data_IF_956601186690
#
_entry.id   IF_956601186690
#
_cell.length_a   1.000
_cell.length_b   1.000
_cell.length_c   1.000
_cell.angle_alpha   90.00
_cell.angle_beta   90.00
_cell.angle_gamma   90.00
#
_symmetry.space_group_name_H-M   'P 1'
#
loop_
_entity.id
_entity.type
_entity.pdbx_description
1 polymer ?
#
# COMPACT_ATOMS: atom_id res chain seq x y z
N UNK A 1 -34.07 -12.88 110.18
CA UNK A 1 -35.26 -13.35 109.54
C UNK A 1 -34.87 -12.69 107.58
N UNK A 2 -34.43 -13.40 106.59
CA UNK A 2 -33.39 -13.51 105.49
C UNK A 2 -34.31 -13.50 104.48
N UNK A 3 -34.57 -12.31 103.64
CA UNK A 3 -35.35 -12.43 102.74
C UNK A 3 -34.42 -12.73 101.65
N UNK A 4 -35.60 -13.43 101.21
CA UNK A 4 -35.18 -14.28 99.36
C UNK A 4 -35.56 -13.40 98.80
N UNK A 5 -34.26 -12.88 97.88
CA UNK A 5 -34.60 -12.52 96.38
C UNK A 5 -35.39 -12.67 95.27
N UNK A 6 -36.36 -12.23 94.79
CA UNK A 6 -37.34 -13.02 93.59
C UNK A 6 -36.22 -12.73 92.67
N UNK A 7 -36.14 -14.01 91.55
CA UNK A 7 -35.49 -13.89 90.35
C UNK A 7 -36.17 -13.09 89.37
N UNK A 8 -34.99 -12.44 88.65
CA UNK A 8 -35.41 -11.37 87.41
C UNK A 8 -36.26 -12.42 86.36
N UNK A 9 -37.30 -11.50 85.97
CA UNK A 9 -38.20 -12.29 84.69
C UNK A 9 -37.33 -12.31 83.81
N UNK A 10 -37.46 -13.35 82.91
CA UNK A 10 -36.41 -13.30 81.51
C UNK A 10 -36.98 -12.50 80.81
N UNK A 11 -36.02 -11.91 79.57
CA UNK A 11 -36.03 -10.89 78.45
C UNK A 11 -36.98 -11.18 77.72
N UNK A 12 -37.94 -10.50 77.31
CA UNK A 12 -38.52 -10.63 75.71
C UNK A 12 -37.66 -10.67 74.59
N UNK A 13 -38.48 -11.51 73.64
CA UNK A 13 -37.91 -12.26 72.64
C UNK A 13 -37.99 -10.69 71.54
N UNK A 14 -36.07 -11.07 71.10
CA UNK A 14 -36.72 -9.52 69.92
C UNK A 14 -37.58 -10.00 68.99
N UNK A 15 -38.02 -9.32 68.11
CA UNK A 15 -38.58 -9.13 67.10
C UNK A 15 -37.35 -9.51 65.77
N UNK A 16 -38.08 -10.39 64.79
CA UNK A 16 -37.40 -10.72 63.69
C UNK A 16 -36.83 -9.27 62.81
N UNK A 17 -36.15 -8.91 62.18
CA UNK A 17 -35.88 -7.88 61.39
C UNK A 17 -36.56 -8.22 60.33
N UNK A 18 -37.76 -7.63 59.61
CA UNK A 18 -37.91 -7.57 58.33
C UNK A 18 -37.21 -7.33 56.97
N UNK A 19 -37.50 -7.92 56.23
CA UNK A 19 -36.40 -8.16 55.13
C UNK A 19 -36.17 -7.26 54.94
N UNK A 20 -34.88 -7.27 54.31
CA UNK A 20 -34.21 -5.56 53.18
C UNK A 20 -35.39 -6.12 51.91
N UNK A 21 -36.01 -4.69 51.79
CA UNK A 21 -36.67 -4.49 50.50
C UNK A 21 -36.00 -4.90 49.36
N UNK A 22 -36.54 -5.31 48.33
CA UNK A 22 -35.49 -6.07 47.39
C UNK A 22 -34.54 -4.83 46.62
N UNK A 23 -33.60 -4.48 46.54
CA UNK A 23 -32.62 -3.59 45.58
C UNK A 23 -33.47 -3.95 44.32
N UNK A 24 -33.90 -2.84 43.62
CA UNK A 24 -34.45 -2.95 42.52
C UNK A 24 -33.48 -2.46 41.47
N UNK A 25 -33.76 -2.92 40.20
CA UNK A 25 -32.52 -3.31 38.95
C UNK A 25 -32.26 -2.04 38.62
N UNK A 26 -30.47 -1.74 38.86
CA UNK A 26 -29.75 -1.00 38.22
C UNK A 26 -30.32 0.34 36.61
N UNK A 27 -30.11 0.72 36.40
CA UNK A 27 -30.93 1.43 35.26
C UNK A 27 -29.55 0.78 34.30
N UNK A 28 -30.56 0.87 32.79
CA UNK A 28 -29.91 0.18 32.28
C UNK A 28 -27.96 0.73 31.19
N UNK A 29 -27.69 -0.11 31.21
CA UNK A 29 -26.39 -0.27 30.38
C UNK A 29 -26.26 0.63 29.00
N UNK A 30 -25.47 1.69 28.85
CA UNK A 30 -25.54 2.59 27.42
C UNK A 30 -25.14 1.53 26.82
N UNK A 31 -25.59 1.60 25.16
CA UNK A 31 -24.82 1.01 24.01
C UNK A 31 -23.91 0.87 23.31
N UNK A 32 -22.95 0.41 22.98
CA UNK A 32 -21.63 0.46 22.66
C UNK A 32 -21.94 1.14 21.21
N UNK A 33 -20.59 1.91 21.12
CA UNK A 33 -20.50 2.53 19.77
C UNK A 33 -19.98 1.90 18.60
N UNK A 34 -20.62 2.26 17.30
CA UNK A 34 -20.54 1.73 16.26
C UNK A 34 -18.64 1.28 16.06
N UNK A 35 -17.95 0.35 15.62
CA UNK A 35 -16.69 0.60 14.99
C UNK A 35 -16.25 1.40 13.75
N UNK A 36 -15.41 2.12 13.09
CA UNK A 36 -14.61 2.42 12.26
C UNK A 36 -14.90 1.45 11.45
N UNK A 37 -14.74 1.77 9.84
CA UNK A 37 -14.79 0.60 8.69
C UNK A 37 -13.37 1.07 8.34
N UNK A 38 -12.65 -0.22 7.79
CA UNK A 38 -11.19 -0.44 7.18
C UNK A 38 -11.17 0.57 5.95
N UNK A 39 -10.03 1.29 6.17
CA UNK A 39 -9.49 2.05 4.47
C UNK A 39 -9.78 0.91 3.75
N UNK A 40 -9.78 0.99 2.57
CA UNK A 40 -9.41 0.02 0.96
C UNK A 40 -7.92 0.26 0.74
N UNK A 41 -7.53 -1.04 0.37
CA UNK A 41 -6.24 -1.07 0.13
C UNK A 41 -5.79 -0.51 -1.66
N UNK A 42 -4.61 -0.36 -1.89
CA UNK A 42 -4.88 0.16 -3.43
C UNK A 42 -4.25 -0.89 -4.41
N UNK A 43 -4.25 -0.66 -5.51
CA UNK A 43 -3.71 -1.73 -6.54
C UNK A 43 -2.24 -1.34 -6.94
N UNK A 44 -1.79 -2.11 -7.19
CA UNK A 44 -0.35 -1.86 -7.58
C UNK A 44 -0.02 -0.98 -8.90
N UNK A 45 1.07 -0.74 -9.39
CA UNK A 45 1.74 -0.19 -10.44
C UNK A 45 1.81 -1.14 -11.25
N UNK A 46 1.34 -0.17 -12.73
CA UNK A 46 2.35 -1.62 -13.73
C UNK A 46 3.15 -1.70 -14.21
N UNK A 47 3.65 -2.73 -14.35
CA UNK A 47 5.49 -2.92 -14.81
C UNK A 47 5.61 -2.62 -16.40
N UNK A 48 6.60 -1.92 -16.06
CA UNK A 48 7.36 -1.47 -17.62
C UNK A 48 7.70 -2.91 -18.70
N UNK A 49 7.51 -2.96 -19.51
CA UNK A 49 7.97 -3.70 -20.86
C UNK A 49 9.13 -3.41 -20.57
N UNK A 50 10.22 -4.76 -21.26
CA UNK A 50 11.59 -5.10 -21.84
C UNK A 50 11.24 -4.55 -23.32
N UNK A 51 12.55 -4.03 -23.40
CA UNK A 51 12.85 -3.76 -24.87
C UNK A 51 13.35 -4.83 -25.87
N UNK A 52 13.10 -4.94 -26.75
CA UNK A 52 13.18 -5.82 -27.90
C UNK A 52 14.70 -6.04 -28.65
N UNK A 53 15.08 -6.86 -28.84
CA UNK A 53 16.10 -7.30 -29.76
C UNK A 53 16.25 -6.76 -31.13
N UNK A 54 17.46 -6.55 -31.45
CA UNK A 54 17.26 -6.31 -32.97
C UNK A 54 18.32 -6.47 -33.57
N UNK A 55 18.45 -7.06 -34.83
CA UNK A 55 19.79 -6.88 -35.70
C UNK A 55 19.68 -5.72 -37.10
N UNK A 56 21.07 -5.22 -36.88
CA UNK A 56 21.07 -3.81 -37.53
C UNK A 56 22.14 -4.34 -38.53
N UNK A 57 22.11 -3.79 -39.89
CA UNK A 57 22.94 -4.29 -41.09
C UNK A 57 23.47 -3.34 -41.57
N UNK A 58 24.37 -2.40 -41.46
CA UNK A 58 25.10 -1.52 -42.75
C UNK A 58 25.54 -1.84 -43.38
N UNK A 59 25.33 -1.61 -44.95
CA UNK A 59 26.08 -1.80 -45.84
C UNK A 59 26.53 -0.26 -46.65
N UNK A 60 26.75 -0.45 -47.92
CA UNK A 60 27.70 0.50 -48.73
C UNK A 60 28.52 1.72 -48.37
N UNK A 61 29.04 3.02 -48.46
CA UNK A 61 29.79 3.82 -47.88
C UNK A 61 29.47 4.97 -46.94
N UNK A 62 30.77 5.57 -46.47
CA UNK A 62 30.31 6.43 -45.34
C UNK A 62 28.99 7.90 -46.23
N UNK A 63 29.17 7.79 -47.42
CA UNK A 63 28.68 8.69 -48.23
C UNK A 63 26.93 8.07 -48.70
N UNK A 64 27.28 7.10 -49.17
CA UNK A 64 26.02 6.61 -49.48
C UNK A 64 26.05 5.19 -48.57
N UNK A 65 24.73 5.23 -47.39
CA UNK A 65 24.74 3.83 -46.44
C UNK A 65 23.60 3.24 -46.37
N UNK A 66 23.43 2.14 -46.60
CA UNK A 66 22.01 1.16 -46.28
C UNK A 66 22.17 0.83 -45.07
N UNK A 67 21.00 0.87 -44.54
CA UNK A 67 20.91 0.21 -43.09
C UNK A 67 19.02 -0.77 -43.38
N UNK A 68 19.75 -2.02 -43.12
CA UNK A 68 18.79 -2.69 -42.72
C UNK A 68 18.33 -3.07 -41.63
N UNK A 69 16.99 -3.50 -40.96
CA UNK A 69 17.00 -3.20 -39.87
C UNK A 69 16.15 -4.77 -39.65
N UNK A 70 16.42 -5.65 -39.03
CA UNK A 70 15.30 -6.47 -38.35
C UNK A 70 15.09 -6.73 -36.87
N UNK A 71 14.03 -7.04 -36.39
CA UNK A 71 13.56 -6.84 -35.17
C UNK A 71 12.76 -8.27 -34.81
N UNK A 72 13.22 -8.62 -33.53
CA UNK A 72 12.78 -9.92 -33.25
C UNK A 72 11.55 -9.79 -31.98
N UNK A 73 10.25 -10.29 -32.53
CA UNK A 73 9.44 -10.41 -31.29
C UNK A 73 8.11 -9.77 -31.81
N UNK A 74 6.78 -10.00 -31.35
CA UNK A 74 5.41 -9.39 -31.22
C UNK A 74 5.84 -7.72 -30.42
N UNK A 75 5.09 -6.63 -31.41
CA UNK A 75 5.36 -5.39 -30.54
C UNK A 75 4.18 -5.47 -29.38
N UNK A 76 4.46 -4.79 -28.25
CA UNK A 76 3.56 -3.83 -26.98
C UNK A 76 3.66 -2.29 -27.95
N UNK A 77 3.00 -1.19 -27.78
CA UNK A 77 2.84 -0.19 -28.07
C UNK A 77 4.45 0.94 -27.88
N UNK A 78 4.97 0.23 -27.13
CA UNK A 78 6.10 1.20 -26.15
C UNK A 78 7.21 0.92 -26.79
N UNK A 79 7.89 0.25 -27.38
CA UNK A 79 8.75 -0.09 -28.08
C UNK A 79 9.25 0.90 -29.17
N UNK A 80 10.26 1.89 -29.40
CA UNK A 80 10.29 2.71 -30.25
C UNK A 80 11.90 2.86 -30.61
N UNK A 81 12.23 2.68 -32.12
CA UNK A 81 13.73 2.81 -32.52
C UNK A 81 13.81 4.20 -32.90
N UNK A 82 14.46 5.20 -32.39
CA UNK A 82 15.25 6.31 -32.59
C UNK A 82 16.32 6.82 -33.86
N UNK A 83 16.35 7.13 -34.76
CA UNK A 83 17.40 7.36 -35.50
C UNK A 83 17.16 8.72 -35.27
N UNK A 84 17.74 9.68 -35.81
CA UNK A 84 17.79 11.62 -36.01
C UNK A 84 16.94 11.67 -37.44
N UNK A 85 16.11 10.97 -37.87
CA UNK A 85 15.07 10.87 -38.76
C UNK A 85 13.67 10.36 -38.14
N UNK A 86 13.14 11.31 -37.19
CA UNK A 86 11.78 10.58 -36.31
C UNK A 86 10.82 9.90 -37.63
N UNK A 87 11.21 8.24 -36.99
CA UNK A 87 10.36 7.20 -37.69
C UNK A 87 9.52 6.69 -36.81
N UNK A 88 8.18 7.00 -36.85
CA UNK A 88 6.98 6.34 -36.24
C UNK A 88 6.73 5.13 -36.55
N UNK A 89 6.88 3.98 -36.11
CA UNK A 89 6.69 2.71 -36.69
C UNK A 89 5.48 2.16 -35.49
N UNK A 90 4.06 2.50 -36.65
CA UNK A 90 3.21 1.92 -35.90
C UNK A 90 2.53 0.32 -36.22
N UNK A 91 3.42 -0.09 -36.82
CA UNK A 91 3.28 -1.84 -37.03
C UNK A 91 4.34 -2.69 -37.10
N UNK A 92 4.59 -3.96 -37.14
CA UNK A 92 4.91 -4.63 -37.19
C UNK A 92 5.83 -5.09 -38.13
N UNK A 93 7.28 -4.28 -38.19
CA UNK A 93 8.14 -4.73 -39.15
C UNK A 93 8.68 -6.17 -38.84
N UNK A 94 8.54 -7.09 -39.76
CA UNK A 94 9.93 -8.01 -39.37
C UNK A 94 10.86 -8.29 -40.26
N UNK A 95 11.08 -6.63 -41.27
CA UNK A 95 12.22 -6.60 -41.94
C UNK A 95 12.04 -5.57 -42.83
N UNK A 96 13.15 -4.23 -42.52
CA UNK A 96 12.86 -3.28 -43.66
C UNK A 96 14.24 -2.49 -43.57
N UNK A 97 14.26 -1.77 -44.89
CA UNK A 97 15.59 -1.36 -45.29
C UNK A 97 15.37 0.05 -45.82
N UNK A 98 16.04 0.79 -44.98
CA UNK A 98 16.34 2.19 -45.22
C UNK A 98 17.46 2.87 -46.08
N UNK A 99 17.47 3.83 -46.90
CA UNK A 99 19.15 4.53 -47.64
C UNK A 99 18.49 5.72 -47.50
N UNK A 100 20.30 6.00 -46.83
CA UNK A 100 20.70 7.36 -46.36
C UNK A 100 21.45 7.47 -47.44
N UNK A 101 21.86 8.83 -47.72
CA UNK A 101 22.86 9.83 -48.01
C UNK A 101 23.61 10.57 -46.83
N UNK A 102 24.53 10.67 -46.31
CA UNK A 102 25.37 11.25 -45.47
C UNK A 102 26.15 12.49 -45.53
N UNK A 103 26.49 12.19 -47.02
CA UNK A 103 27.08 13.61 -48.32
C UNK A 103 26.87 14.72 -47.31
N UNK A 104 26.10 15.31 -46.52
CA UNK A 104 25.25 16.35 -46.09
C UNK A 104 25.07 16.29 -44.34
N UNK A 105 25.22 15.28 -43.74
CA UNK A 105 24.66 15.08 -41.94
C UNK A 105 26.16 15.18 -41.32
N UNK A 106 26.26 15.84 -40.59
CA UNK A 106 27.52 15.35 -39.86
C UNK A 106 26.62 15.08 -38.41
N UNK A 107 26.53 14.18 -38.65
CA UNK A 107 25.43 13.36 -37.34
C UNK A 107 25.83 11.86 -37.55
N UNK A 108 25.38 11.55 -36.31
CA UNK A 108 25.51 10.03 -36.02
C UNK A 108 24.08 9.36 -36.35
N UNK A 109 23.62 8.09 -36.39
CA UNK A 109 22.63 7.15 -35.96
C UNK A 109 22.63 7.07 -34.67
N UNK A 110 21.08 7.88 -34.16
CA UNK A 110 21.16 6.93 -32.49
C UNK A 110 20.39 5.72 -33.01
N UNK A 111 20.92 5.09 -31.80
CA UNK A 111 19.75 3.70 -31.77
C UNK A 111 19.63 3.52 -30.41
N UNK A 112 17.88 3.75 -30.32
CA UNK A 112 17.66 3.14 -28.66
C UNK A 112 16.77 2.07 -28.53
N UNK A 113 17.17 1.10 -27.45
CA UNK A 113 16.27 -0.29 -27.27
C UNK A 113 16.08 0.27 -25.48
N UNK A 114 15.05 1.01 -25.19
CA UNK A 114 15.10 1.45 -23.88
C UNK A 114 14.10 0.56 -23.21
N UNK A 115 13.96 -0.21 -22.17
CA UNK A 115 13.09 -0.41 -21.24
C UNK A 115 12.27 0.58 -20.72
N UNK A 116 10.93 -0.16 -20.33
CA UNK A 116 9.84 0.54 -19.77
C UNK A 116 9.91 1.32 -18.99
N UNK A 117 8.77 1.95 -17.94
CA UNK A 117 8.97 2.65 -16.63
C UNK A 117 7.91 1.85 -16.20
N UNK A 118 8.14 1.28 -15.19
CA UNK A 118 7.39 0.56 -13.77
C UNK A 118 6.53 2.19 -13.46
N UNK A 119 5.17 1.90 -13.21
CA UNK A 119 4.25 2.68 -12.82
C UNK A 119 4.22 2.91 -11.25
N UNK A 120 4.02 3.68 -10.79
CA UNK A 120 3.50 3.59 -9.47
C UNK A 120 2.30 3.27 -9.18
N UNK A 121 2.37 2.58 -7.52
CA UNK A 121 1.46 1.75 -6.78
C UNK A 121 0.69 2.92 -6.54
N UNK A 122 -0.77 3.03 -6.27
CA UNK A 122 -1.82 3.60 -5.38
C UNK A 122 -1.58 3.67 -4.19
N UNK A 123 -2.16 5.01 -3.44
CA UNK A 123 -2.35 5.50 -2.42
C UNK A 123 -3.72 4.62 -1.99
N UNK A 124 -3.85 4.31 -0.22
CA UNK A 124 -4.60 3.73 0.19
C UNK A 124 -5.72 4.77 1.09
N UNK A 125 -6.72 3.75 1.18
CA UNK A 125 -7.75 4.91 1.77
C UNK A 125 -8.14 5.24 3.63
N UNK A 126 -8.33 5.52 4.13
CA UNK A 126 -8.28 6.19 5.65
C UNK A 126 -8.63 4.77 6.41
N UNK A 127 -8.70 4.53 7.74
CA UNK A 127 -10.20 4.08 8.42
C UNK A 127 -10.98 4.70 8.96
N UNK A 128 -12.09 4.23 9.28
CA UNK A 128 -12.91 5.31 9.82
C UNK A 128 -13.07 5.64 11.44
N UNK A 129 -13.50 6.59 11.81
CA UNK A 129 -13.47 6.41 13.43
C UNK A 129 -14.69 5.67 13.84
N UNK A 130 -13.90 4.94 15.17
CA UNK A 130 -15.43 4.61 16.05
C UNK A 130 -16.59 5.47 16.47
N UNK A 131 -17.16 5.21 16.10
CA UNK A 131 -18.31 5.86 17.61
C UNK A 131 -18.56 6.21 18.90
N UNK A 132 -19.17 6.75 19.32
CA UNK A 132 -19.13 7.00 20.85
C UNK A 132 -20.18 6.40 21.33
N UNK A 133 -19.52 5.42 22.63
CA UNK A 133 -20.68 4.71 23.38
C UNK A 133 -21.88 5.58 24.14
N UNK A 134 -23.40 4.73 24.09
CA UNK A 134 -24.54 5.77 24.43
C UNK A 134 -24.01 5.79 26.45
N UNK A 135 -24.55 6.75 26.56
CA UNK A 135 -25.32 6.99 28.56
C UNK A 135 -25.62 6.21 28.54
N UNK A 136 -25.57 5.67 29.80
CA UNK A 136 -26.12 4.98 31.14
C UNK A 136 -27.18 5.66 31.43
N UNK A 137 -28.65 4.52 31.59
CA UNK A 137 -29.61 5.41 32.60
C UNK A 137 -30.06 5.31 33.66
N UNK A 138 -30.82 6.08 34.47
CA UNK A 138 -31.14 6.60 35.15
C UNK A 138 -31.34 5.41 36.32
N UNK A 139 -30.88 5.92 37.89
CA UNK A 139 -31.25 4.35 38.45
C UNK A 139 -32.50 5.03 38.61
N UNK A 140 -33.68 3.93 39.51
CA UNK A 140 -34.95 4.78 39.92
C UNK A 140 -34.83 5.29 41.00
N UNK A 141 -35.74 6.27 41.23
CA UNK A 141 -35.94 7.12 42.46
C UNK A 141 -36.96 6.00 43.30
N UNK A 142 -36.90 5.78 44.52
CA UNK A 142 -37.82 5.56 45.63
C UNK A 142 -38.94 6.71 45.16
N UNK A 143 -40.29 5.70 44.74
CA UNK A 143 -41.78 6.55 45.21
C UNK A 143 -41.59 6.89 47.02
N UNK A 144 -41.80 7.80 46.96
CA UNK A 144 -42.54 8.19 48.55
C UNK A 144 -44.13 7.69 48.59
N UNK A 145 -43.46 6.01 49.20
CA UNK A 145 -45.02 5.83 49.07
C UNK A 145 -45.11 4.35 50.89
N UNK A 146 -45.75 4.74 51.21
CA UNK A 146 -46.01 4.06 52.79
C UNK A 146 -45.29 4.75 53.58
N UNK A 147 -45.63 5.38 54.51
CA UNK A 147 -45.52 5.50 55.63
C UNK A 147 -45.34 4.81 56.64
N UNK A 148 -44.96 3.37 56.79
CA UNK A 148 -44.99 2.56 57.78
C UNK A 148 -43.96 2.84 58.81
N UNK A 149 -44.60 3.07 59.89
CA UNK A 149 -44.08 3.39 61.02
C UNK A 149 -42.85 2.17 61.74
N UNK A 150 -41.64 2.18 61.48
CA UNK A 150 -40.95 0.86 61.72
C UNK A 150 -40.16 0.42 60.46
N UNK A 151 -40.52 0.63 59.45
CA UNK A 151 -39.88 0.09 57.95
C UNK A 151 -38.71 0.93 57.83
N UNK A 152 -37.32 0.41 57.46
CA UNK A 152 -36.43 0.66 56.99
C UNK A 152 -37.12 0.95 55.27
N UNK A 153 -36.88 2.35 55.32
CA UNK A 153 -37.02 3.47 53.78
C UNK A 153 -35.93 2.34 52.61
N UNK A 154 -36.26 2.46 51.47
CA UNK A 154 -35.31 1.50 50.48
C UNK A 154 -34.36 2.79 49.95
N UNK A 155 -33.07 1.86 49.46
CA UNK A 155 -31.90 2.83 48.93
C UNK A 155 -32.42 3.23 47.66
N UNK A 156 -31.64 4.12 46.74
CA UNK A 156 -32.36 4.56 45.47
C UNK A 156 -31.26 3.46 44.52
N UNK A 157 -31.98 3.30 43.14
CA UNK A 157 -31.30 2.09 42.88
C UNK A 157 -29.73 2.91 42.39
N UNK A 158 -29.41 2.13 41.43
CA UNK A 158 -28.01 2.51 40.79
C UNK A 158 -28.16 2.86 39.64
N UNK A 159 -27.37 3.63 38.98
CA UNK A 159 -27.32 4.58 37.62
C UNK A 159 -26.88 3.18 36.90
N UNK A 160 -27.52 3.30 35.35
CA UNK A 160 -26.55 2.29 34.75
C UNK A 160 -25.16 2.84 34.37
N UNK A 161 -24.34 1.61 33.89
CA UNK A 161 -23.09 2.28 33.08
C UNK A 161 -23.25 2.63 31.68
N UNK A 162 -22.27 3.32 31.62
CA UNK A 162 -22.06 4.25 29.82
C UNK A 162 -21.39 2.75 29.29
N UNK A 163 -22.24 3.19 27.73
CA UNK A 163 -21.97 1.65 26.73
C UNK A 163 -20.13 2.42 26.42
N UNK A 164 -19.44 1.33 26.20
CA UNK A 164 -18.13 1.44 25.08
C UNK A 164 -18.24 2.13 23.90
N UNK A 165 -17.12 2.94 23.62
CA UNK A 165 -16.60 3.64 22.50
C UNK A 165 -16.54 2.45 21.27
N UNK A 166 -16.76 2.53 20.72
CA UNK A 166 -16.13 1.78 18.90
C UNK A 166 -15.04 2.01 18.62
N UNK A 167 -14.19 1.21 18.49
CA UNK A 167 -12.70 1.08 17.66
C UNK A 167 -12.35 2.10 16.19
N UNK A 168 -11.92 2.80 15.76
CA UNK A 168 -11.58 3.18 15.03
C UNK A 168 -10.90 2.10 13.92
N UNK A 169 -11.63 2.07 12.69
CA UNK A 169 -10.73 1.33 10.81
C UNK A 169 -9.39 1.49 11.11
N UNK A 170 -8.81 0.32 10.68
CA UNK A 170 -7.90 0.53 10.15
C UNK A 170 -7.47 1.12 8.59
N UNK A 171 -6.25 1.73 8.60
CA UNK A 171 -6.20 1.99 7.15
C UNK A 171 -5.61 1.19 6.24
N UNK A 172 -5.43 1.57 4.58
CA UNK A 172 -5.55 0.76 3.73
C UNK A 172 -4.16 0.22 3.13
N UNK A 173 -4.08 -0.77 2.97
CA UNK A 173 -2.54 -1.01 2.75
C UNK A 173 -2.05 -0.30 0.85
N UNK A 174 -1.41 0.14 1.04
CA UNK A 174 -0.53 0.98 -0.30
C UNK A 174 -0.52 0.27 -1.71
N UNK A 175 -0.61 0.70 -2.73
CA UNK A 175 -0.51 -0.32 -3.78
C UNK A 175 1.40 -0.89 -4.23
N UNK A 176 1.81 -1.79 -4.24
CA UNK A 176 3.17 -2.24 -4.68
C UNK A 176 3.44 -1.32 -6.04
N UNK A 177 4.77 -0.79 -6.34
CA UNK A 177 5.16 -0.27 -7.51
C UNK A 177 5.71 -1.13 -8.83
N UNK A 178 5.31 -0.76 -9.76
CA UNK A 178 5.83 -1.56 -10.92
C UNK A 178 7.05 -2.10 -10.97
N UNK A 179 7.73 -2.83 -11.78
CA UNK A 179 8.84 -3.21 -12.33
C UNK A 179 9.32 -2.35 -13.00
N UNK A 180 10.52 -1.89 -13.64
CA UNK A 180 11.68 -1.63 -14.75
C UNK A 180 11.33 -2.76 -15.76
N UNK A 181 11.10 -2.14 -16.98
CA UNK A 181 11.27 -3.10 -18.14
C UNK A 181 13.12 -3.23 -18.29
N UNK A 182 13.75 -4.47 -18.87
CA UNK A 182 15.25 -3.83 -19.41
C UNK A 182 15.38 -3.38 -20.56
N UNK A 183 16.59 -3.14 -20.82
CA UNK A 183 17.01 -2.97 -21.77
C UNK A 183 16.80 -3.94 -23.19
N UNK A 184 17.19 -3.32 -24.16
CA UNK A 184 16.95 -4.54 -25.63
C UNK A 184 18.75 -4.80 -25.96
N UNK A 185 19.05 -6.01 -26.51
CA UNK A 185 20.11 -6.74 -27.15
C UNK A 185 20.13 -6.19 -28.36
N UNK A 186 21.08 -5.42 -28.86
CA UNK A 186 21.58 -4.65 -30.19
C UNK A 186 22.27 -5.49 -30.57
N UNK A 187 22.27 -5.93 -32.19
CA UNK A 187 23.27 -6.58 -32.56
C UNK A 187 23.53 -5.48 -34.23
N UNK A 188 24.56 -4.58 -34.26
CA UNK A 188 25.13 -4.34 -35.38
C UNK A 188 26.00 -4.74 -36.59
N UNK A 189 25.76 -5.49 -37.49
CA UNK A 189 26.43 -6.04 -38.24
C UNK A 189 26.91 -5.35 -39.54
N UNK A 190 28.29 -5.16 -39.80
CA UNK A 190 28.87 -4.53 -41.29
C UNK A 190 30.04 -5.38 -41.91
N UNK A 191 29.88 -4.78 -43.04
CA UNK A 191 31.42 -5.33 -44.11
C UNK A 191 32.29 -4.65 -43.52
N UNK A 192 31.88 -3.32 -43.41
CA UNK A 192 32.93 -2.16 -43.00
C UNK A 192 32.62 -1.97 -41.60
N UNK A 193 33.99 -2.28 -40.92
CA UNK A 193 33.96 -1.84 -39.49
C UNK A 193 33.96 -0.21 -39.42
N UNK A 194 34.26 0.95 -40.07
CA UNK A 194 33.78 2.53 -39.86
C UNK A 194 32.68 2.55 -40.31
N UNK A 195 31.86 1.75 -40.62
CA UNK A 195 30.19 2.48 -40.58
C UNK A 195 29.78 1.98 -39.02
N UNK A 196 30.50 1.49 -37.95
CA UNK A 196 30.65 1.61 -36.36
C UNK A 196 30.39 2.82 -36.06
N UNK A 197 31.41 3.54 -36.55
CA UNK A 197 31.91 4.77 -35.69
C UNK A 197 30.36 6.39 -35.96
N UNK A 198 29.88 5.84 -37.16
CA UNK A 198 28.11 6.39 -37.01
C UNK A 198 27.07 6.19 -36.34
N UNK A 199 27.29 5.11 -35.18
CA UNK A 199 26.18 4.60 -34.78
C UNK A 199 26.77 5.24 -33.04
N UNK A 200 25.62 5.86 -32.31
CA UNK A 200 25.35 5.84 -31.05
C UNK A 200 24.34 4.88 -30.00
N UNK A 201 24.21 4.79 -28.68
CA UNK A 201 23.37 3.60 -28.59
C UNK A 201 23.03 4.02 -27.09
N UNK A 202 21.56 3.55 -26.88
CA UNK A 202 21.07 3.58 -25.63
C UNK A 202 19.97 2.58 -25.47
N UNK A 203 20.35 1.66 -24.66
CA UNK A 203 19.81 0.73 -24.49
C UNK A 203 20.06 0.18 -22.77
N UNK A 204 19.57 1.85 -22.39
CA UNK A 204 19.40 1.35 -20.98
C UNK A 204 17.84 1.11 -20.50
N UNK A 205 17.57 0.14 -19.22
CA UNK A 205 16.51 0.14 -17.96
C UNK A 205 15.86 1.20 -18.06
N UNK A 206 14.46 0.71 -18.40
CA UNK A 206 13.16 1.68 -17.56
C UNK A 206 13.63 1.87 -16.07
N UNK A 207 12.61 2.72 -15.44
CA UNK A 207 13.00 3.02 -14.17
C UNK A 207 11.82 2.38 -13.53
N UNK A 208 12.28 1.78 -11.95
CA UNK A 208 10.99 1.04 -11.40
C UNK A 208 10.01 2.38 -10.70
N UNK A 209 8.44 2.19 -10.49
CA UNK A 209 7.74 2.84 -9.80
C UNK A 209 7.83 2.60 -7.87
N UNK A 210 7.43 3.25 -7.80
CA UNK A 210 7.18 3.66 -6.02
C UNK A 210 6.41 3.06 -5.69
N UNK A 211 6.56 2.54 -4.57
CA UNK A 211 5.37 1.87 -3.43
C UNK A 211 4.16 2.77 -3.02
N UNK A 212 3.24 2.68 -3.02
CA UNK A 212 2.03 3.86 -2.38
C UNK A 212 1.98 3.81 -0.90
N UNK A 213 1.51 4.64 -0.42
CA UNK A 213 1.47 4.93 0.67
C UNK A 213 -0.08 3.91 1.32
N UNK A 214 0.38 3.83 2.70
CA UNK A 214 -0.04 3.30 3.70
C UNK A 214 -1.21 4.54 3.83
N UNK A 215 -2.71 3.82 4.40
CA UNK A 215 -3.86 4.77 5.12
C UNK A 215 -3.60 5.11 6.41
N UNK A 216 -4.16 5.66 7.05
CA UNK A 216 -4.21 6.45 8.39
C UNK A 216 -5.47 5.29 8.98
N UNK A 217 -4.88 5.23 10.11
CA UNK A 217 -6.02 4.25 10.67
C UNK A 217 -7.12 5.48 11.71
N UNK A 218 -8.16 5.16 11.44
CA UNK A 218 -9.35 6.14 12.09
C UNK A 218 -9.33 6.19 13.45
N UNK A 219 -9.66 7.39 14.41
CA UNK A 219 -9.82 7.39 15.90
C UNK A 219 -10.51 6.49 17.08
N UNK A 220 -10.49 5.60 17.62
CA UNK A 220 -11.40 5.18 18.30
C UNK A 220 -12.60 6.17 19.15
N UNK A 221 -13.80 5.65 19.43
CA UNK A 221 -14.82 6.96 19.66
C UNK A 221 -14.40 6.68 21.15
N UNK A 222 -15.27 7.96 22.24
CA UNK A 222 -15.33 8.11 23.15
C UNK A 222 -16.59 7.19 23.85
N UNK A 223 -16.35 6.86 25.19
CA UNK A 223 -16.95 6.16 26.10
C UNK A 223 -18.14 6.67 26.24
N UNK A 224 -19.41 6.36 26.87
CA UNK A 224 -20.17 6.88 27.25
C UNK A 224 -20.83 7.43 28.62
N UNK A 225 -21.14 8.33 29.27
CA UNK A 225 -21.01 8.54 30.48
C UNK A 225 -22.10 7.37 31.37
N UNK A 226 -21.93 7.09 32.55
CA UNK A 226 -22.57 6.61 33.65
C UNK A 226 -23.70 7.11 33.76
N UNK A 227 -24.86 6.76 34.40
CA UNK A 227 -26.46 7.35 34.70
C UNK A 227 -26.18 7.26 35.74
N UNK A 228 -26.83 8.81 36.43
CA UNK A 228 -26.67 9.38 37.61
C UNK A 228 -27.83 7.92 38.47
N UNK A 229 -27.45 7.59 39.93
CA UNK A 229 -27.91 6.75 40.40
C UNK A 229 -29.63 7.68 41.59
N UNK A 230 -30.59 6.79 41.65
CA UNK A 230 -31.95 7.51 41.62
C UNK A 230 -32.04 7.69 43.34
N UNK A 231 -32.61 8.65 43.70
CA UNK A 231 -33.00 9.28 44.95
C UNK A 231 -33.06 7.80 45.69
N UNK A 232 -32.64 8.18 46.94
CA UNK A 232 -33.91 7.21 48.28
C UNK A 232 -34.72 7.70 48.50
N UNK A 233 -35.81 6.81 49.94
CA UNK A 233 -37.03 7.24 50.38
C UNK A 233 -36.60 8.12 51.31
N UNK A 234 -37.71 8.96 51.77
CA UNK A 234 -37.50 9.62 53.30
C UNK A 234 -38.39 9.12 54.19
N UNK A 235 -37.79 9.09 55.31
CA UNK A 235 -38.59 8.71 56.81
C UNK A 235 -39.82 9.33 56.75
N UNK A 236 -40.52 9.09 57.93
CA UNK A 236 -42.18 9.56 58.09
C UNK A 236 -42.34 10.49 59.38
N UNK A 237 -42.39 11.76 59.26
CA UNK A 237 -42.76 12.09 61.06
C UNK A 237 -42.56 11.26 62.08
N UNK A 238 -41.43 12.59 63.32
CA UNK A 238 -41.16 11.61 64.22
C UNK A 238 -42.09 10.85 65.22
N UNK A 239 -41.95 9.42 65.41
CA UNK A 239 -42.01 9.11 66.68
C UNK A 239 -41.05 7.76 67.23
N UNK A 240 -39.89 7.72 65.96
CA UNK A 240 -38.44 6.71 65.96
C UNK A 240 -37.55 7.30 65.29
N UNK A 241 -36.57 7.98 65.27
CA UNK A 241 -35.90 8.38 64.13
C UNK A 241 -35.63 7.19 63.16
N UNK A 242 -36.16 7.57 62.09
CA UNK A 242 -35.38 6.50 61.02
C UNK A 242 -34.41 6.64 60.39
N UNK A 243 -34.01 6.17 59.96
CA UNK A 243 -32.92 6.79 59.03
C UNK A 243 -33.00 6.81 57.82
N UNK A 244 -32.64 8.03 57.29
CA UNK A 244 -32.86 8.43 56.22
C UNK A 244 -32.16 7.55 55.15
N UNK A 245 -32.58 7.04 53.78
CA UNK A 245 -31.93 5.97 52.94
C UNK A 245 -31.16 6.70 51.77
N UNK A 246 -30.28 6.14 51.33
CA UNK A 246 -29.23 6.61 50.80
C UNK A 246 -29.36 7.02 49.29
N UNK A 247 -29.36 7.54 48.66
CA UNK A 247 -29.52 7.65 47.26
C UNK A 247 -28.09 6.61 46.62
N UNK A 248 -28.69 6.16 45.29
CA UNK A 248 -27.63 5.00 44.32
C UNK A 248 -26.76 5.86 44.16
N UNK A 249 -25.72 4.90 43.88
CA UNK A 249 -24.45 5.27 43.66
C UNK A 249 -24.89 5.45 42.08
N UNK A 250 -23.39 6.13 41.11
CA UNK A 250 -23.75 6.47 39.93
C UNK A 250 -23.36 5.35 39.17
N UNK A 251 -23.74 5.39 37.65
CA UNK A 251 -23.35 4.22 36.98
C UNK A 251 -21.55 4.72 36.45
N UNK A 252 -20.85 3.42 36.13
CA UNK A 252 -19.35 3.71 35.31
C UNK A 252 -20.04 4.53 34.00
N UNK A 253 -18.43 5.39 33.91
CA UNK A 253 -18.43 5.46 32.28
C UNK A 253 -17.71 4.60 31.43
N UNK A 254 -18.43 4.15 30.57
CA UNK A 254 -17.35 3.70 29.30
C UNK A 254 -16.41 3.84 28.99
N UNK A 255 -15.59 3.07 28.85
CA UNK A 255 -14.56 2.69 27.97
C UNK A 255 -13.93 3.39 26.80
N UNK A 256 -12.75 4.36 26.05
CA UNK A 256 -12.99 4.87 24.92
C UNK A 256 -12.39 3.57 24.10
N UNK A 257 -12.79 3.73 22.98
CA UNK A 257 -12.43 2.56 21.94
C UNK A 257 -10.62 2.76 21.56
N UNK A 258 -10.65 2.12 20.90
CA UNK A 258 -8.75 2.20 20.26
C UNK A 258 -9.12 2.44 18.84
N UNK A 259 -7.84 3.42 18.65
CA UNK A 259 -8.06 3.49 17.24
C UNK A 259 -7.04 2.81 16.41
N UNK A 260 -7.50 2.76 15.37
CA UNK A 260 -6.97 1.90 13.98
C UNK A 260 -5.65 2.03 13.38
N UNK A 261 -5.07 0.79 13.38
CA UNK A 261 -3.78 0.60 12.68
C UNK A 261 -3.39 1.34 11.69
N UNK A 262 -2.53 2.10 11.15
CA UNK A 262 -1.59 2.70 10.19
C UNK A 262 -1.96 1.64 9.15
N UNK A 263 -2.25 1.85 7.66
CA UNK A 263 -1.79 0.45 7.29
C UNK A 263 -0.27 0.64 6.74
N UNK A 264 0.09 -0.75 5.79
CA UNK A 264 1.16 -0.77 5.26
C UNK A 264 1.48 0.48 4.19
N UNK A 265 2.75 0.71 3.89
CA UNK A 265 3.31 1.30 2.33
C UNK A 265 3.66 0.22 1.36
N UNK A 266 3.78 0.28 0.30
CA UNK A 266 3.64 -0.54 -0.37
C UNK A 266 5.04 -0.87 -0.90
N UNK A 267 5.47 -1.48 -1.62
CA UNK A 267 6.97 -1.84 -2.08
C UNK A 267 7.16 -0.96 -3.19
N UNK A 268 8.69 -0.62 -3.66
CA UNK A 268 9.17 -0.06 -4.93
C UNK A 268 9.03 -1.10 -5.51
N UNK A 269 8.67 -1.05 -6.98
CA UNK A 269 9.56 -1.95 -7.97
C UNK A 269 10.66 -2.11 -7.91
N UNK A 270 10.92 -3.59 -8.51
CA UNK A 270 12.55 -3.93 -9.03
C UNK A 270 13.04 -3.19 -10.38
N UNK A 271 14.66 -2.62 -10.29
CA UNK A 271 15.09 -2.04 -11.16
C UNK A 271 15.24 -3.69 -12.22
N UNK A 272 15.48 -2.98 -13.40
CA UNK A 272 16.13 -4.14 -14.64
C UNK A 272 17.36 -3.53 -14.81
N UNK A 273 18.08 -5.06 -15.76
CA UNK A 273 19.34 -4.38 -16.66
C UNK A 273 19.65 -3.48 -17.74
N UNK A 274 20.57 -2.33 -17.86
CA UNK A 274 20.21 -2.42 -18.93
C UNK A 274 20.82 -3.69 -20.40
N UNK A 275 20.21 -3.14 -21.27
CA UNK A 275 20.54 -4.06 -22.61
C UNK A 275 21.83 -3.78 -22.76
N UNK A 276 22.50 -4.72 -24.36
CA UNK A 276 23.93 -4.49 -24.78
C UNK A 276 24.19 -4.23 -26.00
N UNK A 277 24.79 -3.43 -26.59
CA UNK A 277 25.54 -3.50 -28.11
C UNK A 277 26.08 -4.87 -27.99
N UNK A 278 25.84 -5.64 -29.43
CA UNK A 278 27.29 -5.97 -29.87
C UNK A 278 27.25 -5.42 -31.27
N UNK A 279 28.77 -5.51 -31.73
CA UNK A 279 29.48 -4.55 -33.32
C UNK A 279 30.06 -6.26 -33.55
N UNK A 280 29.29 -6.49 -35.00
CA UNK A 280 30.11 -7.45 -35.42
C UNK A 280 30.59 -7.34 -37.01
N UNK A 281 31.58 -7.54 -37.08
CA UNK A 281 32.33 -7.53 -38.27
C UNK A 281 31.80 -8.81 -39.43
N UNK A 282 30.63 -8.33 -40.84
CA UNK A 282 30.87 -9.65 -41.43
C UNK A 282 31.58 -9.71 -42.85
N UNK A 283 31.59 -10.66 -43.51
CA UNK A 283 32.16 -10.94 -44.93
C UNK A 283 30.63 -10.50 -45.36
N UNK A 284 30.64 -10.78 -47.15
CA UNK A 284 29.78 -10.53 -48.07
C UNK A 284 28.72 -11.28 -47.57
N UNK A 285 29.13 -12.79 -47.08
CA UNK A 285 27.98 -13.98 -46.92
C UNK A 285 27.36 -13.56 -45.54
N UNK A 286 27.27 -12.88 -44.45
CA UNK A 286 26.63 -12.49 -43.43
C UNK A 286 27.25 -13.45 -42.55
N UNK A 287 28.82 -14.53 -43.20
CA UNK A 287 29.58 -14.72 -41.85
C UNK A 287 29.85 -13.86 -40.75
N UNK A 288 30.18 -14.29 -39.54
CA UNK A 288 30.26 -13.51 -38.50
C UNK A 288 32.02 -13.64 -38.51
N UNK A 289 32.92 -12.47 -38.97
CA UNK A 289 34.48 -12.83 -38.95
C UNK A 289 34.70 -12.19 -37.33
N UNK A 290 34.31 -11.59 -36.75
CA UNK A 290 34.53 -10.50 -35.61
C UNK A 290 33.31 -10.29 -34.73
N UNK A 291 33.35 -10.22 -33.46
CA UNK A 291 32.79 -9.30 -32.57
C UNK A 291 33.32 -8.40 -31.20
N UNK A 292 32.39 -7.85 -30.97
CA UNK A 292 33.28 -6.57 -30.12
C UNK A 292 31.95 -5.74 -29.44
N UNK A 293 31.91 -5.70 -28.14
CA UNK A 293 30.94 -4.91 -27.54
C UNK A 293 31.21 -3.23 -27.62
N UNK A 294 32.21 -2.91 -27.92
CA UNK A 294 32.27 -1.66 -28.10
C UNK A 294 32.78 -1.20 -29.64
N UNK A 295 32.73 -0.29 -30.45
CA UNK A 295 32.52 0.20 -31.69
C UNK A 295 34.63 0.26 -32.03
N UNK A 296 35.16 0.31 -31.00
CA UNK A 296 36.60 0.29 -30.58
C UNK A 296 37.42 -0.58 -30.39
N UNK A 297 35.99 -1.66 -30.30
CA UNK A 297 37.23 -3.34 -29.53
C UNK A 297 36.92 -4.28 -30.78
N UNK A 298 36.49 -3.96 -32.53
CA UNK A 298 36.54 -4.64 -33.19
C UNK A 298 38.08 -4.35 -34.57
N UNK A 299 38.66 -5.14 -34.37
CA UNK A 299 40.07 -5.02 -35.07
C UNK A 299 40.20 -5.79 -35.97
N UNK A 300 40.35 -5.67 -37.26
CA UNK A 300 40.19 -6.26 -38.52
C UNK A 300 41.53 -6.53 -38.89
N UNK A 301 41.79 -7.23 -38.32
CA UNK A 301 43.33 -8.15 -38.44
C UNK A 301 43.87 -8.50 -39.66
N UNK A 302 43.19 -8.71 -40.70
CA UNK A 302 43.44 -9.32 -42.12
C UNK A 302 42.22 -8.97 -42.53
N UNK A 303 42.20 -8.31 -44.38
CA UNK A 303 41.31 -8.84 -45.39
C UNK A 303 41.97 -9.00 -46.15
N UNK A 304 41.33 -10.22 -47.18
CA UNK A 304 41.99 -10.38 -48.20
C UNK A 304 41.52 -9.94 -49.83
N UNK A 305 41.47 -9.22 -50.45
CA UNK A 305 40.75 -8.59 -52.04
C UNK A 305 41.19 -9.69 -52.90
N UNK A 306 40.07 -10.46 -53.20
CA UNK A 306 40.40 -11.47 -54.25
C UNK A 306 39.93 -10.39 -55.94
N UNK A 307 40.83 -10.15 -56.58
CA UNK A 307 40.04 -9.76 -58.40
C UNK A 307 39.39 -11.10 -58.97
N UNK A 308 38.57 -10.29 -60.01
CA UNK A 308 37.86 -11.65 -60.96
C UNK A 308 38.90 -12.34 -61.58
N UNK A 309 40.35 -12.55 -61.54
CA UNK A 309 41.42 -13.08 -61.92
C UNK A 309 41.82 -14.30 -61.08
N UNK A 310 41.33 -14.13 -59.79
CA UNK A 310 41.55 -14.50 -58.63
C UNK A 310 43.16 -14.92 -58.09
N UNK A 311 44.14 -13.70 -58.44
CA UNK A 311 45.64 -13.62 -57.92
C UNK A 311 45.09 -12.71 -56.62
N UNK A 312 45.92 -13.71 -55.60
CA UNK A 312 46.17 -13.85 -53.87
C UNK A 312 46.62 -12.27 -54.15
N UNK A 313 46.68 -11.15 -53.78
CA UNK A 313 47.42 -10.00 -53.35
C UNK A 313 47.16 -9.70 -51.52
N UNK A 314 47.82 -10.43 -50.79
CA UNK A 314 47.70 -10.64 -49.43
C UNK A 314 49.18 -8.97 -49.46
N UNK A 315 48.25 -8.21 -48.64
CA UNK A 315 48.70 -7.00 -48.43
C UNK A 315 48.95 -6.74 -46.87
N UNK A 316 49.86 -7.15 -46.65
CA UNK A 316 50.25 -7.18 -45.14
C UNK A 316 50.49 -6.08 -44.12
N UNK A 317 48.93 -5.73 -43.26
CA UNK A 317 49.25 -4.41 -42.50
C UNK A 317 50.69 -3.90 -41.88
N UNK A 318 50.53 -2.54 -41.93
CA UNK A 318 51.76 -2.48 -40.94
C UNK A 318 51.45 -1.82 -39.83
#
# INVERSE_FOLDING_TARGET
>A
MSGHSGSNGESGINGTSGSSGHIGMPGGTGSRGNDGRDGLGSKPGQSGTDSQHALIRLQGTIENLNVQLKTFGQFNNSSKLFTSIDWNFTNTVSEANYYFSLAESKGVILIQAIGGNGGDGGQSGQGGNGGCGGSGGYGRNQSSGYYISGGNVADGERGGDGGAGGNGGNGGSGGTGGNAGAGGHIQVRSVDPRLFMLIEMDCRAGREGKGGEGGRGGSGGCGGSGGSGGKGGWSGPAGLPGTNSKDGAEGNHGSSGYSGNKGATGSHGCAASDGSIQYAVVDTDDNILETGSDKYHASVCCYTITDENNDENQAKPH
#
